data_IF_278154786209
#
_entry.id   IF_278154786209
#
_cell.length_a   1.000
_cell.length_b   1.000
_cell.length_c   1.000
_cell.angle_alpha   90.00
_cell.angle_beta   90.00
_cell.angle_gamma   90.00
#
_symmetry.space_group_name_H-M   'P 1'
#
loop_
_entity.id
_entity.type
_entity.pdbx_description
1 polymer ?
#
# COMPACT_ATOMS: atom_id res chain seq x y z
N UNK A 1 -4.38 12.58 37.58
CA UNK A 1 -4.49 13.43 36.25
C UNK A 1 -5.16 12.79 34.80
N UNK A 2 -6.82 13.08 34.88
CA UNK A 2 -7.39 12.61 33.81
C UNK A 2 -6.64 13.55 32.41
N UNK A 3 -6.33 12.42 31.02
CA UNK A 3 -6.33 13.45 29.87
C UNK A 3 -7.26 13.71 28.93
N UNK A 4 -8.05 14.40 29.48
CA UNK A 4 -9.35 14.87 29.10
C UNK A 4 -9.25 15.29 27.85
N UNK A 5 -7.77 15.55 27.09
CA UNK A 5 -8.07 16.22 25.87
C UNK A 5 -7.30 15.33 25.12
N UNK A 6 -7.91 14.03 25.17
CA UNK A 6 -6.79 12.72 24.00
C UNK A 6 -6.97 13.11 22.48
N UNK A 7 -5.99 13.08 21.70
CA UNK A 7 -6.26 13.13 20.03
C UNK A 7 -6.77 11.51 20.31
N UNK A 8 -8.03 11.59 19.47
CA UNK A 8 -8.67 10.72 18.86
C UNK A 8 -9.41 10.21 17.65
N UNK A 9 -9.01 9.21 17.19
CA UNK A 9 -9.61 9.14 15.74
C UNK A 9 -11.45 8.34 15.74
N UNK A 10 -12.09 9.51 15.59
CA UNK A 10 -13.43 9.09 15.07
C UNK A 10 -13.79 8.15 14.20
N UNK A 11 -13.61 8.26 13.23
CA UNK A 11 -13.61 7.71 11.37
C UNK A 11 -12.33 7.84 11.19
N UNK A 12 -11.98 6.41 11.09
CA UNK A 12 -11.16 6.04 9.95
C UNK A 12 -10.90 6.63 8.91
N UNK A 13 -9.91 6.67 7.78
CA UNK A 13 -9.98 7.52 6.70
C UNK A 13 -10.71 6.68 5.59
N UNK A 14 -11.24 7.12 5.38
CA UNK A 14 -11.98 6.84 3.86
C UNK A 14 -12.16 7.77 3.08
N UNK A 15 -12.11 7.14 1.44
CA UNK A 15 -11.71 7.70 -0.11
C UNK A 15 -12.80 7.49 -1.10
N UNK A 16 -12.59 8.65 -2.27
CA UNK A 16 -13.76 9.21 -2.96
C UNK A 16 -12.50 8.99 -4.28
N UNK A 17 -12.83 9.08 -5.22
CA UNK A 17 -12.22 9.11 -6.71
C UNK A 17 -12.62 10.86 -6.41
N UNK A 18 -11.28 11.13 -7.26
CA UNK A 18 -11.63 12.40 -7.69
C UNK A 18 -12.39 12.59 -9.59
N UNK A 19 -13.11 13.75 -9.60
CA UNK A 19 -13.35 13.76 -10.77
C UNK A 19 -12.70 14.94 -11.74
N UNK A 20 -11.73 16.07 -10.65
CA UNK A 20 -10.96 17.19 -11.12
C UNK A 20 -9.54 16.49 -10.51
N UNK A 21 -8.39 16.31 -10.52
CA UNK A 21 -7.29 15.84 -9.71
C UNK A 21 -6.99 16.90 -8.96
N UNK A 22 -6.93 16.82 -7.95
CA UNK A 22 -6.39 17.94 -6.52
C UNK A 22 -7.85 18.27 -6.06
N UNK A 23 -9.22 18.59 -6.74
CA UNK A 23 -10.36 19.20 -6.42
C UNK A 23 -11.32 17.80 -5.41
N UNK A 24 -11.22 17.77 -4.14
CA UNK A 24 -12.47 16.90 -3.36
C UNK A 24 -13.92 17.36 -3.59
N UNK A 25 -14.23 16.16 -4.35
CA UNK A 25 -15.61 16.62 -4.48
C UNK A 25 -16.97 17.04 -3.89
N UNK A 26 -17.12 18.16 -4.57
CA UNK A 26 -18.55 18.21 -3.24
C UNK A 26 -20.00 17.31 -2.81
N UNK A 27 -20.04 17.18 -1.54
CA UNK A 27 -21.04 16.24 -0.95
C UNK A 27 -20.59 15.15 -1.41
N UNK A 28 -19.43 14.72 -0.82
CA UNK A 28 -19.10 13.28 -1.59
C UNK A 28 -19.31 12.05 -1.01
N UNK A 29 -19.66 11.09 -1.49
CA UNK A 29 -20.07 9.79 -0.60
C UNK A 29 -18.71 9.28 -0.67
N UNK A 30 -18.09 8.86 0.49
CA UNK A 30 -16.96 8.38 0.54
C UNK A 30 -17.26 7.02 0.79
N UNK A 31 -16.19 5.90 0.85
CA UNK A 31 -16.13 4.54 0.15
C UNK A 31 -15.38 4.16 1.32
N UNK A 32 -15.46 3.25 2.41
CA UNK A 32 -14.89 2.87 3.38
C UNK A 32 -13.56 1.68 3.00
N UNK A 33 -12.58 1.88 3.48
CA UNK A 33 -11.50 1.62 3.41
C UNK A 33 -11.60 -0.22 4.31
N UNK A 34 -10.80 0.08 5.64
CA UNK A 34 -10.77 -1.02 6.31
C UNK A 34 -11.15 -0.56 7.90
N UNK A 35 -11.48 -1.50 8.27
CA UNK A 35 -11.79 -1.39 10.13
C UNK A 35 -10.58 -1.40 10.84
N UNK A 36 -10.14 -0.30 11.70
CA UNK A 36 -8.76 -0.18 12.41
C UNK A 36 -7.70 -0.20 11.58
N UNK A 37 -7.18 1.16 10.90
CA UNK A 37 -6.15 1.16 10.02
C UNK A 37 -5.27 2.31 10.88
N UNK A 38 -4.45 1.62 11.20
CA UNK A 38 -3.39 2.70 11.18
C UNK A 38 -3.06 3.99 10.48
N UNK A 39 -2.55 4.66 10.61
CA UNK A 39 -2.98 5.90 9.88
C UNK A 39 -1.30 7.07 10.27
N UNK A 40 -0.31 6.98 9.07
CA UNK A 40 0.77 7.88 9.78
C UNK A 40 0.57 8.84 8.89
N UNK A 41 0.90 10.18 8.89
CA UNK A 41 0.77 10.91 8.23
C UNK A 41 2.53 11.62 7.76
N UNK A 42 3.17 11.82 6.61
CA UNK A 42 4.72 12.72 5.94
C UNK A 42 4.49 13.62 5.78
N UNK A 43 5.17 14.41 5.84
CA UNK A 43 5.70 15.79 5.05
C UNK A 43 7.20 16.00 5.17
N UNK A 44 7.43 16.37 4.19
CA UNK A 44 8.57 16.67 3.51
C UNK A 44 8.86 17.76 3.40
N UNK A 45 9.63 18.75 4.30
CA UNK A 45 9.61 20.55 3.76
C UNK A 45 11.01 20.34 3.25
N UNK A 46 11.65 20.39 2.29
CA UNK A 46 12.76 20.43 1.42
C UNK A 46 13.30 21.73 1.63
N UNK A 47 14.71 22.10 2.15
CA UNK A 47 15.34 23.30 2.70
C UNK A 47 16.40 23.49 2.24
N UNK A 48 16.75 24.98 1.42
CA UNK A 48 17.90 25.38 0.69
C UNK A 48 18.62 26.15 1.83
N UNK A 49 19.58 25.45 1.25
CA UNK A 49 20.99 26.08 2.85
C UNK A 49 22.23 26.91 2.52
N UNK A 50 21.54 28.41 2.59
CA UNK A 50 22.73 29.79 1.90
C UNK A 50 24.03 29.59 2.88
N UNK A 51 24.81 29.23 2.51
CA UNK A 51 25.99 29.62 3.05
C UNK A 51 26.72 30.95 3.44
N UNK A 52 26.89 31.13 4.52
CA UNK A 52 27.83 32.26 4.98
C UNK A 52 29.03 32.77 4.27
N UNK A 53 29.39 34.11 3.57
CA UNK A 53 30.65 34.22 3.22
C UNK A 53 31.77 34.65 4.63
N UNK A 54 32.77 33.67 4.48
CA UNK A 54 33.70 33.75 5.84
C UNK A 54 32.92 33.46 6.96
N UNK A 55 31.61 32.40 7.26
CA UNK A 55 31.52 32.45 7.77
C UNK A 55 31.11 30.71 8.17
N UNK A 56 31.62 29.70 9.26
CA UNK A 56 31.45 28.18 8.97
C UNK A 56 29.46 27.95 9.39
N UNK A 57 28.86 29.31 9.27
CA UNK A 57 27.60 28.88 9.76
C UNK A 57 26.88 28.92 8.57
N UNK A 58 25.49 28.63 8.66
CA UNK A 58 24.46 29.29 7.72
C UNK A 58 24.56 30.17 7.53
N UNK A 59 24.15 31.38 6.60
CA UNK A 59 23.53 32.17 6.69
C UNK A 59 22.01 32.54 6.76
N UNK A 60 21.27 31.48 6.15
CA UNK A 60 19.62 31.39 5.89
C UNK A 60 19.12 30.15 5.27
N UNK A 61 18.07 29.87 5.62
CA UNK A 61 17.42 28.15 5.36
C UNK A 61 16.38 28.79 5.01
N UNK A 62 16.17 28.28 3.23
CA UNK A 62 14.86 28.75 2.96
C UNK A 62 13.93 27.75 2.63
N UNK A 63 12.82 27.88 3.08
CA UNK A 63 11.90 26.34 2.39
C UNK A 63 11.83 26.17 1.01
N UNK A 64 11.76 24.82 0.42
CA UNK A 64 12.14 25.01 -1.24
C UNK A 64 10.88 24.28 -1.70
N UNK A 65 10.67 23.05 -2.07
CA UNK A 65 9.43 22.35 -2.82
C UNK A 65 9.14 21.43 -1.51
N UNK A 66 7.53 20.69 -1.77
CA UNK A 66 7.08 20.53 -0.53
C UNK A 66 6.12 19.51 -0.88
N UNK A 67 6.79 18.04 -0.21
CA UNK A 67 6.10 16.67 -0.64
C UNK A 67 5.60 16.34 0.31
N UNK A 68 4.02 15.60 0.41
CA UNK A 68 3.21 14.88 1.24
C UNK A 68 2.91 14.28 0.88
N UNK A 69 3.01 13.10 1.72
CA UNK A 69 1.94 11.61 2.26
C UNK A 69 1.34 10.89 3.10
N UNK A 70 1.00 10.02 3.18
CA UNK A 70 0.67 9.28 4.14
C UNK A 70 0.66 8.01 4.23
N UNK A 71 0.65 7.29 4.99
CA UNK A 71 1.03 5.52 4.68
C UNK A 71 -0.32 5.10 5.88
N UNK A 72 -0.72 3.78 5.55
CA UNK A 72 -1.75 3.27 6.14
C UNK A 72 -1.59 1.76 6.05
N UNK A 73 -1.63 1.23 7.04
CA UNK A 73 -1.15 -0.29 7.68
C UNK A 73 -2.93 -0.81 8.09
N UNK A 74 -3.61 -1.57 7.15
CA UNK A 74 -4.98 -2.17 7.48
C UNK A 74 -5.12 -3.45 7.53
N UNK A 75 -5.90 -4.40 7.86
CA UNK A 75 -6.50 -5.40 7.04
C UNK A 75 -7.48 -5.57 6.09
N UNK A 76 -6.96 -5.62 5.04
CA UNK A 76 -8.13 -4.96 4.57
C UNK A 76 -9.35 -6.46 4.26
N UNK A 77 -10.99 -5.91 3.86
CA UNK A 77 -12.38 -6.48 3.66
C UNK A 77 -12.09 -6.73 2.44
N UNK A 78 -11.68 -5.74 1.31
CA UNK A 78 -12.16 -5.69 -0.19
C UNK A 78 -10.57 -5.58 -0.44
N UNK A 79 -10.59 -5.47 -2.16
CA UNK A 79 -9.37 -5.19 -3.18
C UNK A 79 -9.64 -3.97 -3.63
N UNK A 80 -10.87 -3.51 -3.85
CA UNK A 80 -11.27 -2.06 -4.23
C UNK A 80 -10.34 -1.21 -4.27
N UNK A 81 -10.42 -0.70 -2.62
CA UNK A 81 -9.19 0.11 -2.53
C UNK A 81 -7.32 -0.09 -2.71
N UNK A 82 -7.18 -1.34 -2.74
CA UNK A 82 -6.02 -2.05 -2.81
C UNK A 82 -5.60 -1.44 -4.79
N UNK A 83 -6.65 -1.92 -5.41
CA UNK A 83 -6.73 -1.79 -7.07
C UNK A 83 -6.20 -0.56 -7.58
N UNK A 84 -6.42 0.54 -6.74
CA UNK A 84 -5.75 1.45 -6.61
C UNK A 84 -3.72 1.88 -6.93
N UNK A 85 -3.44 0.56 -6.24
CA UNK A 85 -2.17 0.42 -5.93
C UNK A 85 -1.73 -0.38 -6.86
N UNK A 86 -2.28 -0.87 -6.87
CA UNK A 86 -2.01 -2.75 -7.88
C UNK A 86 -2.05 -2.77 -9.02
N UNK A 87 -3.07 -2.28 -9.97
CA UNK A 87 -3.63 -2.10 -11.24
C UNK A 87 -2.86 -1.00 -11.79
N UNK A 88 -2.32 -1.20 -12.92
CA UNK A 88 -1.54 -0.52 -14.07
C UNK A 88 -2.36 0.41 -14.58
N UNK A 89 -2.31 1.74 -14.42
CA UNK A 89 -3.35 2.42 -15.49
C UNK A 89 -2.40 3.96 -15.71
N UNK A 90 -2.20 3.80 -17.14
CA UNK A 90 -1.46 5.32 -17.51
C UNK A 90 -2.16 6.32 -16.91
N UNK A 91 -3.38 6.62 -17.08
CA UNK A 91 -3.99 7.75 -15.93
C UNK A 91 -4.11 7.11 -14.77
N UNK A 92 -3.26 6.90 -13.88
CA UNK A 92 -3.08 6.53 -12.30
C UNK A 92 -4.57 7.51 -11.63
N UNK A 93 -6.05 6.93 -11.11
CA UNK A 93 -6.88 8.02 -10.97
C UNK A 93 -6.76 8.77 -9.64
N UNK A 94 -6.91 9.49 -9.59
CA UNK A 94 -6.43 10.53 -8.17
C UNK A 94 -7.21 10.51 -6.92
N UNK A 95 -7.30 10.40 -5.98
CA UNK A 95 -8.13 9.34 -4.96
C UNK A 95 -8.05 11.16 -4.23
N UNK A 96 -9.06 11.16 -2.91
CA UNK A 96 -9.16 12.54 -2.07
C UNK A 96 -9.46 11.15 -0.82
N UNK A 97 -8.99 11.38 0.46
CA UNK A 97 -9.21 10.76 1.45
C UNK A 97 -9.55 11.85 2.67
N UNK A 98 -10.66 11.33 3.43
CA UNK A 98 -11.00 12.05 4.67
C UNK A 98 -11.18 11.43 6.09
N UNK A 99 -10.84 11.67 6.77
CA UNK A 99 -10.77 10.79 8.18
C UNK A 99 -11.68 11.82 9.70
N UNK A 100 -12.27 12.08 10.01
CA UNK A 100 -12.75 12.61 11.33
C UNK A 100 -11.99 12.40 12.69
N UNK A 101 -11.14 13.03 12.88
CA UNK A 101 -10.54 13.11 14.34
C UNK A 101 -11.02 14.40 15.38
N UNK A 102 -10.53 13.68 16.43
CA UNK A 102 -11.26 15.07 17.98
C UNK A 102 -9.93 15.51 18.21
N UNK A 103 -9.31 16.84 17.68
CA UNK A 103 -8.56 17.50 18.85
C UNK A 103 -8.55 18.78 19.76
N UNK A 104 -8.67 18.44 20.99
CA UNK A 104 -8.48 19.22 21.72
C UNK A 104 -10.00 19.39 22.10
N UNK A 105 -11.28 18.54 21.83
CA UNK A 105 -12.03 18.28 22.08
C UNK A 105 -12.90 19.13 20.83
N UNK A 106 -12.38 19.39 19.72
CA UNK A 106 -12.97 19.86 18.66
C UNK A 106 -12.85 18.87 17.82
N UNK A 107 -14.06 18.42 16.77
CA UNK A 107 -13.46 17.75 15.58
C UNK A 107 -13.18 18.72 14.99
N UNK A 108 -12.13 17.79 13.97
CA UNK A 108 -11.97 18.05 12.59
C UNK A 108 -12.08 17.20 11.55
N UNK A 109 -12.03 17.42 10.18
CA UNK A 109 -12.09 16.70 9.25
C UNK A 109 -10.52 16.58 8.57
N UNK A 110 -9.37 15.59 9.06
CA UNK A 110 -8.37 15.50 8.38
C UNK A 110 -8.68 14.84 6.72
N UNK A 111 -8.36 15.76 5.21
CA UNK A 111 -8.41 16.06 4.17
C UNK A 111 -7.14 15.85 3.24
N UNK A 112 -7.11 14.93 2.82
CA UNK A 112 -6.54 14.75 2.15
C UNK A 112 -6.76 14.47 0.07
N UNK A 113 -5.88 15.72 -0.81
CA UNK A 113 -6.79 15.77 -2.07
C UNK A 113 -5.56 15.50 -2.87
N UNK A 114 -5.76 14.69 -4.34
CA UNK A 114 -4.48 14.10 -5.44
C UNK A 114 -3.89 12.89 -4.42
N UNK A 115 -4.41 12.64 -4.17
CA UNK A 115 -3.70 11.23 -3.38
C UNK A 115 -3.53 10.14 -4.77
N UNK A 116 -1.95 9.53 -4.83
CA UNK A 116 -2.04 8.13 -5.60
C UNK A 116 -0.86 7.34 -4.46
N UNK A 117 -1.86 6.36 -4.90
CA UNK A 117 -0.63 5.43 -4.29
C UNK A 117 0.99 4.58 -4.64
N UNK A 118 1.92 5.34 -4.11
CA UNK A 118 3.23 5.01 -4.52
C UNK A 118 3.89 3.49 -4.53
N UNK A 119 3.13 3.34 -3.27
CA UNK A 119 3.80 1.64 -3.19
C UNK A 119 2.54 0.87 -2.48
N UNK A 120 1.70 -0.45 -2.91
CA UNK A 120 1.90 -1.26 -1.64
C UNK A 120 2.26 -2.48 -1.35
N UNK A 121 2.20 -2.97 -0.62
CA UNK A 121 2.66 -4.20 0.19
C UNK A 121 1.60 -4.82 0.75
N UNK A 122 1.60 -6.29 0.52
CA UNK A 122 0.27 -7.12 0.64
C UNK A 122 1.41 -8.21 1.60
N UNK A 123 0.85 -8.22 2.70
CA UNK A 123 1.74 -9.63 3.60
C UNK A 123 0.48 -10.48 4.21
N UNK A 124 1.17 -11.96 4.19
CA UNK A 124 0.29 -12.88 5.10
C UNK A 124 1.42 -13.66 5.65
N UNK A 125 1.03 -14.79 6.81
CA UNK A 125 1.73 -15.70 7.66
C UNK A 125 0.87 -16.49 8.14
N UNK A 126 1.15 -18.03 7.61
CA UNK A 126 -0.20 -18.86 8.63
C UNK A 126 -0.25 -18.21 9.94
N UNK A 127 -1.97 -18.51 10.20
CA UNK A 127 -2.44 -17.95 11.22
C UNK A 127 -2.87 -16.82 11.48
N UNK A 128 -2.50 -15.53 10.65
CA UNK A 128 -2.38 -14.25 10.29
C UNK A 128 -3.84 -13.77 9.88
N UNK A 129 -4.14 -12.69 9.69
CA UNK A 129 -5.02 -11.79 8.53
C UNK A 129 -3.94 -11.63 7.31
N UNK A 130 -4.43 -11.07 6.68
CA UNK A 130 -4.01 -10.34 5.14
C UNK A 130 -3.69 -8.81 5.53
N UNK A 131 -2.28 -8.80 5.53
CA UNK A 131 -1.94 -7.24 6.29
C UNK A 131 -1.80 -6.71 5.12
N UNK A 132 -2.37 -5.32 4.14
CA UNK A 132 -2.14 -4.47 3.88
C UNK A 132 -1.43 -3.18 4.19
N UNK A 133 -0.05 -2.69 3.77
CA UNK A 133 0.38 -1.12 3.83
C UNK A 133 0.15 -0.87 2.59
N UNK A 134 0.19 0.97 2.49
CA UNK A 134 -0.43 1.39 1.06
C UNK A 134 0.13 3.03 1.71
N UNK A 135 1.39 3.23 0.89
CA UNK A 135 1.87 4.83 1.25
C UNK A 135 1.43 5.31 -0.35
N UNK A 136 0.87 6.78 -0.03
CA UNK A 136 -0.28 7.83 -0.30
C UNK A 136 1.17 9.09 -0.79
N UNK A 137 0.81 9.64 -2.10
CA UNK A 137 1.79 11.01 -2.28
C UNK A 137 0.35 11.75 -2.41
N UNK A 138 0.72 12.68 -1.56
CA UNK A 138 -0.80 13.70 -1.84
C UNK A 138 -0.17 14.74 -2.03
N UNK A 139 -0.89 16.41 -2.30
CA UNK A 139 -1.29 17.58 -1.78
C UNK A 139 -0.92 17.90 -0.67
N UNK A 140 -0.83 19.39 0.25
CA UNK A 140 -0.65 19.42 1.86
C UNK A 140 -2.24 19.29 2.34
N UNK A 141 -1.95 18.42 2.97
CA UNK A 141 -3.53 18.03 3.59
C UNK A 141 -3.96 19.09 4.36
N UNK A 142 -5.26 18.82 4.81
CA UNK A 142 -5.75 20.14 4.72
C UNK A 142 -6.55 19.59 6.52
N UNK A 143 -6.79 20.85 7.96
CA UNK A 143 -7.77 20.44 8.48
C UNK A 143 -9.30 21.40 8.89
N UNK A 144 -9.83 20.65 8.14
CA UNK A 144 -11.52 21.10 8.37
C UNK A 144 -12.32 21.35 9.36
N UNK A 145 -12.85 22.31 10.22
CA UNK A 145 -14.14 22.29 11.09
C UNK A 145 -15.78 21.59 10.57
N UNK A 146 -15.56 21.92 9.97
CA UNK A 146 -16.91 21.03 9.01
C UNK A 146 -16.63 20.15 7.44
N UNK A 147 -17.43 19.21 7.37
CA UNK A 147 -17.32 18.32 5.98
C UNK A 147 -18.99 18.09 5.62
N UNK A 148 -19.13 18.33 4.55
CA UNK A 148 -20.55 18.13 3.56
C UNK A 148 -20.28 16.55 2.98
N UNK A 149 -19.26 15.86 3.63
CA UNK A 149 -19.37 14.54 2.72
C UNK A 149 -19.97 13.45 3.50
N UNK A 150 -20.57 12.74 3.02
CA UNK A 150 -21.48 11.64 3.67
C UNK A 150 -20.28 10.34 4.08
N UNK A 151 -20.05 9.55 5.16
CA UNK A 151 -18.97 8.79 5.56
C UNK A 151 -19.83 7.68 5.54
N UNK A 152 -18.99 6.27 5.01
CA UNK A 152 -19.76 4.88 4.72
C UNK A 152 -19.64 4.46 6.45
N UNK A 153 -21.03 3.87 6.46
CA UNK A 153 -20.56 3.16 7.53
C UNK A 153 -19.83 1.95 7.46
N UNK A 154 -19.37 1.20 8.65
CA UNK A 154 -18.43 -0.36 8.54
C UNK A 154 -19.36 -1.25 7.77
N UNK A 155 -19.32 -1.74 6.95
CA UNK A 155 -19.69 -3.49 6.56
C UNK A 155 -19.93 -4.60 7.62
N UNK A 156 -19.39 -4.05 8.59
CA UNK A 156 -19.63 -5.58 9.25
C UNK A 156 -19.00 -6.97 8.79
N UNK A 157 -18.05 -6.63 7.73
CA UNK A 157 -17.53 -7.78 7.02
C UNK A 157 -16.01 -8.46 7.53
N UNK A 158 -15.74 -9.29 7.63
CA UNK A 158 -14.50 -10.27 8.36
C UNK A 158 -13.37 -9.58 7.60
N UNK A 159 -11.98 -9.35 7.99
CA UNK A 159 -10.88 -8.79 7.30
C UNK A 159 -10.23 -10.21 6.35
N UNK A 160 -10.19 -10.33 4.91
CA UNK A 160 -9.51 -11.05 4.41
C UNK A 160 -8.35 -12.19 4.76
N UNK A 161 -8.63 -12.90 5.13
CA UNK A 161 -7.61 -14.53 5.72
C UNK A 161 -7.23 -15.36 4.23
N UNK A 162 -6.47 -16.00 4.42
CA UNK A 162 -5.94 -17.07 3.25
C UNK A 162 -7.07 -18.16 3.31
N UNK A 163 -7.91 -18.06 4.26
CA UNK A 163 -8.86 -19.64 4.23
C UNK A 163 -10.05 -18.68 3.16
N UNK A 164 -10.16 -17.71 2.96
CA UNK A 164 -11.35 -17.34 2.10
C UNK A 164 -11.21 -17.09 0.92
N UNK A 165 -9.93 -17.86 0.43
CA UNK A 165 -9.73 -18.64 -1.11
C UNK A 165 -9.48 -19.65 -1.21
N UNK A 166 -9.96 -20.79 -0.39
CA UNK A 166 -9.96 -21.83 -0.16
C UNK A 166 -8.89 -22.89 0.14
N UNK A 167 -9.11 -24.03 0.31
CA UNK A 167 -7.64 -24.99 0.70
C UNK A 167 -6.75 -25.05 0.46
N UNK A 168 -6.22 -24.35 -1.26
CA UNK A 168 -5.14 -24.02 -1.29
C UNK A 168 -4.80 -22.69 -2.25
N UNK A 169 -5.35 -21.77 -1.83
CA UNK A 169 -5.97 -20.83 -3.20
C UNK A 169 -4.41 -19.85 -3.96
N UNK A 170 -3.18 -20.40 -4.07
CA UNK A 170 -2.02 -20.32 -4.56
C UNK A 170 -1.67 -20.97 -5.06
N UNK A 171 -0.91 -20.61 -6.51
CA UNK A 171 -0.20 -21.24 -7.67
C UNK A 171 0.57 -21.06 -8.16
N UNK A 172 2.32 -21.59 -8.63
CA UNK A 172 2.34 -20.54 -9.21
C UNK A 172 2.75 -21.66 -10.97
N UNK A 173 2.58 -21.24 -11.72
CA UNK A 173 2.37 -21.70 -12.96
C UNK A 173 1.16 -22.72 -12.91
N UNK A 174 1.49 -24.10 -13.32
CA UNK A 174 1.20 -25.49 -12.87
C UNK A 174 0.88 -26.04 -11.85
N UNK A 175 2.17 -25.47 -10.82
CA UNK A 175 2.06 -25.76 -9.14
C UNK A 175 1.45 -25.41 -8.25
N UNK A 176 1.08 -26.27 -7.05
CA UNK A 176 0.19 -25.54 -6.19
C UNK A 176 1.32 -25.84 -4.62
N UNK A 177 1.66 -25.14 -4.56
CA UNK A 177 2.87 -25.22 -3.14
C UNK A 177 1.91 -25.07 -2.13
N UNK A 178 2.59 -25.46 -0.73
CA UNK A 178 1.83 -25.16 0.31
C UNK A 178 2.34 -23.96 1.03
N UNK A 179 2.16 -22.74 1.19
CA UNK A 179 2.49 -21.89 1.41
C UNK A 179 2.82 -21.86 3.23
N UNK A 180 3.75 -21.31 3.80
CA UNK A 180 3.50 -20.59 5.24
C UNK A 180 2.99 -18.80 5.43
N UNK A 181 4.21 -18.13 4.23
CA UNK A 181 3.92 -16.89 4.24
C UNK A 181 4.20 -16.73 2.81
N UNK A 182 3.40 -15.31 3.03
CA UNK A 182 3.74 -14.25 1.74
C UNK A 182 3.82 -13.35 1.70
N UNK A 183 4.69 -12.19 1.17
CA UNK A 183 4.78 -10.90 1.43
C UNK A 183 5.04 -10.42 -0.63
N UNK A 184 4.30 -9.55 -0.54
CA UNK A 184 4.44 -8.67 -2.56
C UNK A 184 4.71 -7.51 -2.14
N UNK A 185 5.71 -6.32 -2.31
CA UNK A 185 5.17 -5.03 -2.56
C UNK A 185 5.81 -4.80 -3.89
N UNK A 186 4.39 -3.78 -4.50
CA UNK A 186 4.09 -2.99 -5.44
C UNK A 186 4.75 -1.89 -5.26
N UNK A 187 5.93 -1.44 -6.44
CA UNK A 187 6.05 0.24 -6.12
C UNK A 187 5.62 0.37 -7.26
N UNK A 188 5.18 1.69 -7.38
CA UNK A 188 4.67 2.63 -8.73
C UNK A 188 5.71 3.55 -8.89
N UNK A 189 6.83 3.87 -8.14
CA UNK A 189 7.91 5.04 -8.04
C UNK A 189 7.18 6.14 -8.76
N UNK A 190 6.71 6.96 -8.23
CA UNK A 190 5.94 7.78 -8.53
C UNK A 190 6.76 9.13 -8.92
N UNK A 191 6.60 9.68 -9.88
CA UNK A 191 7.47 10.85 -10.15
C UNK A 191 6.87 12.40 -9.91
N UNK A 192 7.45 12.84 -8.88
CA UNK A 192 6.19 14.36 -8.96
C UNK A 192 7.27 15.49 -10.14
N UNK A 193 6.00 16.21 -10.71
CA UNK A 193 6.44 17.33 -11.38
C UNK A 193 5.46 18.92 -10.86
N UNK A 194 7.17 19.41 -10.85
CA UNK A 194 6.41 21.17 -10.13
C UNK A 194 6.69 21.83 -11.22
N UNK A 195 6.20 22.96 -11.03
CA UNK A 195 6.37 24.56 -12.12
C UNK A 195 7.25 25.69 -11.09
N UNK A 196 7.69 26.17 -11.67
CA UNK A 196 8.42 27.74 -11.27
C UNK A 196 7.31 28.42 -10.92
N UNK A 197 7.71 28.62 -9.58
CA UNK A 197 7.12 29.67 -9.15
C UNK A 197 5.52 28.95 -8.08
N UNK A 198 5.79 27.43 -8.02
CA UNK A 198 4.72 26.87 -7.45
C UNK A 198 6.13 25.69 -6.36
N UNK A 199 5.75 25.77 -4.82
CA UNK A 199 6.33 24.89 -4.03
C UNK A 199 5.78 23.21 -4.39
N UNK A 200 4.92 23.28 -4.32
CA UNK A 200 3.99 21.85 -4.54
C UNK A 200 4.23 21.38 -5.66
N UNK A 201 3.83 20.28 -6.08
CA UNK A 201 3.99 19.39 -7.05
C UNK A 201 2.87 19.77 -8.30
N UNK A 202 2.80 19.45 -9.44
CA UNK A 202 1.28 19.78 -10.05
C UNK A 202 0.38 18.46 -10.28
N UNK A 203 1.70 17.84 -10.79
CA UNK A 203 0.90 16.11 -10.89
C UNK A 203 2.08 15.09 -10.53
N UNK A 204 1.55 14.00 -10.89
CA UNK A 204 2.53 12.66 -10.02
C UNK A 204 2.16 12.02 -11.65
N UNK A 205 3.21 11.55 -11.85
CA UNK A 205 3.49 10.49 -13.25
C UNK A 205 3.88 9.36 -12.57
N UNK A 206 3.47 7.57 -12.59
CA UNK A 206 4.17 6.34 -13.08
C UNK A 206 5.42 6.59 -13.26
N UNK A 207 6.23 6.03 -12.25
CA UNK A 207 7.68 5.91 -12.90
C UNK A 207 7.65 4.38 -13.11
N UNK A 208 8.89 3.88 -13.19
CA UNK A 208 9.40 2.04 -13.31
C UNK A 208 9.02 1.84 -12.52
N UNK A 209 7.72 0.96 -12.65
CA UNK A 209 7.27 -0.26 -11.41
C UNK A 209 8.05 -0.65 -11.29
N UNK A 210 8.09 -1.82 -9.86
CA UNK A 210 9.12 -2.36 -9.71
C UNK A 210 8.18 -3.37 -8.34
N UNK A 211 7.68 -5.00 -8.73
CA UNK A 211 7.38 -5.35 -8.22
C UNK A 211 8.34 -6.49 -7.79
N UNK A 212 8.41 -6.72 -6.16
CA UNK A 212 9.21 -7.85 -5.75
C UNK A 212 8.79 -8.27 -4.46
N UNK A 213 9.34 -9.46 -3.88
CA UNK A 213 8.44 -10.33 -2.76
C UNK A 213 9.41 -11.43 -2.23
N UNK A 214 8.64 -12.12 -1.54
CA UNK A 214 9.37 -13.60 -0.90
C UNK A 214 7.87 -14.52 -0.71
N UNK A 215 8.08 -15.06 -0.80
CA UNK A 215 7.12 -16.65 -0.45
C UNK A 215 8.19 -17.85 0.08
N UNK A 216 7.46 -18.21 1.14
CA UNK A 216 7.95 -19.43 1.86
C UNK A 216 6.64 -20.53 1.44
N UNK A 217 7.64 -21.37 1.30
CA UNK A 217 6.67 -23.18 1.08
C UNK A 217 7.20 -24.15 1.75
N UNK A 218 6.65 -24.97 1.98
CA UNK A 218 6.81 -26.46 2.46
C UNK A 218 7.66 -27.13 1.18
N UNK A 219 8.69 -27.59 1.63
CA UNK A 219 9.57 -28.50 0.84
C UNK A 219 9.37 -29.64 0.41
N UNK A 220 8.47 -30.20 -0.81
CA UNK A 220 7.98 -31.38 -1.26
C UNK A 220 8.79 -31.51 -2.14
N UNK A 221 8.91 -31.37 -3.03
CA UNK A 221 10.11 -31.35 -4.41
C UNK A 221 10.88 -30.75 -4.87
N UNK A 222 12.25 -30.93 -5.93
CA UNK A 222 12.64 -29.99 -5.97
C UNK A 222 11.99 -28.87 -7.17
N UNK A 223 10.69 -28.83 -7.37
CA UNK A 223 10.19 -28.16 -8.48
C UNK A 223 10.96 -26.77 -8.95
N UNK A 224 11.03 -26.09 -7.30
CA UNK A 224 11.21 -24.74 -7.11
C UNK A 224 12.35 -24.28 -7.20
N UNK A 225 13.31 -25.34 -6.73
CA UNK A 225 14.88 -25.17 -7.31
C UNK A 225 14.72 -25.11 -9.00
N UNK A 226 14.34 -25.90 -9.03
CA UNK A 226 14.63 -25.94 -10.73
C UNK A 226 13.93 -24.47 -11.37
N UNK A 227 12.90 -24.01 -11.12
CA UNK A 227 12.12 -23.07 -11.20
C UNK A 227 13.42 -21.89 -11.15
N UNK A 228 14.34 -21.73 -10.09
CA UNK A 228 15.26 -20.43 -9.67
C UNK A 228 16.13 -20.63 -10.87
N UNK A 229 17.35 -21.82 -10.82
CA UNK A 229 18.33 -22.40 -11.22
C UNK A 229 18.30 -22.09 -12.80
N UNK A 230 16.65 -22.30 -13.61
CA UNK A 230 16.74 -22.13 -15.09
C UNK A 230 16.16 -20.79 -15.38
N UNK A 231 15.51 -20.25 -14.55
CA UNK A 231 15.36 -18.63 -14.21
C UNK A 231 14.23 -18.43 -15.35
N UNK A 232 13.14 -19.00 -15.09
CA UNK A 232 11.82 -19.36 -16.10
C UNK A 232 10.88 -18.54 -15.16
N UNK A 233 10.16 -17.99 -15.99
CA UNK A 233 9.03 -17.21 -15.76
C UNK A 233 7.53 -17.38 -15.43
N UNK A 234 6.72 -18.06 -14.22
CA UNK A 234 6.05 -18.12 -14.19
C UNK A 234 4.77 -17.07 -13.85
N UNK A 235 3.51 -17.35 -13.53
CA UNK A 235 2.89 -16.54 -13.02
C UNK A 235 2.63 -16.87 -11.85
N UNK A 236 2.58 -16.36 -10.38
CA UNK A 236 1.98 -16.52 -9.10
C UNK A 236 0.91 -15.55 -9.18
N UNK A 237 -0.24 -16.75 -9.18
CA UNK A 237 -1.91 -16.55 -8.49
C UNK A 237 -2.37 -16.56 -6.75
N UNK A 238 -2.51 -15.81 -6.73
CA UNK A 238 -3.15 -15.86 -5.09
C UNK A 238 -4.66 -15.66 -5.36
N UNK A 239 -5.52 -16.24 -4.82
CA UNK A 239 -6.67 -16.32 -4.90
C UNK A 239 -7.32 -15.77 -3.02
N UNK A 240 -6.93 -14.34 -3.14
CA UNK A 240 -7.52 -13.90 -1.68
C UNK A 240 -8.83 -13.71 -1.20
N UNK A 241 -10.23 -14.01 -2.08
CA UNK A 241 -11.66 -14.63 -1.99
C UNK A 241 -11.98 -15.36 -3.05
N UNK A 242 -12.47 -16.64 -3.03
CA UNK A 242 -13.15 -17.38 -3.68
C UNK A 242 -14.81 -16.88 -4.38
N UNK A 243 -15.23 -17.37 -5.17
CA UNK A 243 -16.58 -17.12 -5.26
C UNK A 243 -17.10 -16.15 -6.48
N UNK A 244 -18.02 -15.50 -7.07
CA UNK A 244 -18.35 -14.66 -7.86
C UNK A 244 -18.72 -13.06 -7.54
N UNK A 245 -17.67 -12.31 -7.87
CA UNK A 245 -16.31 -12.53 -8.66
C UNK A 245 -15.39 -13.44 -7.68
N UNK A 246 -13.95 -13.74 -8.20
CA UNK A 246 -13.19 -14.19 -7.22
C UNK A 246 -12.35 -12.67 -7.66
N UNK A 247 -12.12 -12.76 -5.72
CA UNK A 247 -10.55 -11.75 -5.99
C UNK A 247 -9.53 -12.69 -5.66
N UNK A 248 -8.82 -11.60 -6.68
CA UNK A 248 -6.88 -12.73 -6.97
C UNK A 248 -5.86 -11.69 -7.31
N UNK A 249 -4.74 -11.97 -6.77
CA UNK A 249 -3.97 -10.76 -7.12
C UNK A 249 -3.40 -12.05 -7.92
N UNK A 250 -3.10 -11.38 -9.11
CA UNK A 250 -2.02 -12.07 -10.43
C UNK A 250 -0.68 -11.27 -10.54
N UNK A 251 0.30 -11.89 -10.41
CA UNK A 251 1.75 -11.24 -10.56
C UNK A 251 2.30 -11.97 -11.59
N UNK A 252 1.86 -11.52 -13.09
CA UNK A 252 2.28 -12.06 -14.12
C UNK A 252 3.83 -12.26 -14.53
N UNK A 253 4.22 -13.00 -15.34
CA UNK A 253 5.88 -12.79 -15.61
C UNK A 253 6.89 -13.05 -14.25
N UNK A 254 6.53 -13.33 -13.48
CA UNK A 254 7.19 -14.05 -12.07
C UNK A 254 8.43 -14.95 -12.29
N UNK A 255 9.24 -14.24 -11.55
CA UNK A 255 11.11 -15.20 -11.50
C UNK A 255 11.38 -15.18 -10.00
N UNK A 256 11.31 -16.64 -9.68
CA UNK A 256 12.29 -16.94 -8.31
C UNK A 256 13.92 -15.81 -8.77
N UNK A 257 14.69 -15.05 -7.80
CA UNK A 257 15.85 -14.45 -7.84
C UNK A 257 17.00 -15.03 -6.76
N UNK A 258 16.75 -15.79 -5.59
CA UNK A 258 17.49 -16.06 -4.89
C UNK A 258 16.45 -16.89 -4.21
N UNK A 259 17.32 -17.81 -3.27
CA UNK A 259 17.14 -18.56 -2.08
C UNK A 259 17.17 -17.59 -0.57
N UNK A 260 16.38 -17.26 -0.35
CA UNK A 260 16.46 -16.17 1.13
C UNK A 260 17.16 -17.25 2.04
N UNK A 261 16.20 -18.81 2.20
CA UNK A 261 16.40 -19.67 3.69
C UNK A 261 16.25 -20.92 2.77
N UNK A 262 17.17 -21.98 3.42
CA UNK A 262 16.64 -22.92 3.43
C UNK A 262 17.37 -24.20 4.67
N UNK A 263 16.78 -24.59 5.46
CA UNK A 263 17.21 -24.90 6.97
C UNK A 263 17.37 -26.35 6.41
N UNK A 264 19.10 -26.76 6.46
CA UNK A 264 18.94 -28.22 6.98
C UNK A 264 18.84 -28.54 8.45
N UNK A 265 18.23 -28.71 8.76
CA UNK A 265 18.49 -29.14 10.78
C UNK A 265 17.98 -30.85 10.71
N UNK A 266 19.06 -31.45 11.45
CA UNK A 266 19.13 -33.31 11.25
C UNK A 266 17.96 -33.60 12.43
N UNK A 267 17.28 -34.34 12.19
CA UNK A 267 15.71 -34.97 12.84
C UNK A 267 14.46 -34.11 12.83
N UNK A 268 14.79 -32.93 11.67
CA UNK A 268 13.49 -32.33 11.04
C UNK A 268 13.42 -32.94 9.69
N UNK A 269 11.80 -33.65 9.58
CA UNK A 269 11.04 -34.17 8.66
C UNK A 269 10.42 -33.21 7.39
N UNK A 270 10.46 -32.05 8.21
CA UNK A 270 9.79 -30.72 7.50
C UNK A 270 11.01 -29.61 7.42
N UNK A 271 10.70 -29.46 6.37
CA UNK A 271 11.41 -27.87 5.72
C UNK A 271 10.93 -26.74 5.16
N UNK A 272 11.19 -25.85 5.37
CA UNK A 272 10.04 -24.50 4.69
C UNK A 272 10.99 -23.82 3.86
N UNK A 273 11.25 -23.62 2.71
CA UNK A 273 12.13 -22.61 1.88
C UNK A 273 11.89 -21.52 1.32
N UNK A 274 12.28 -20.96 1.58
CA UNK A 274 11.74 -19.42 1.17
C UNK A 274 13.07 -18.68 -0.19
N UNK A 275 12.00 -18.17 -0.44
CA UNK A 275 12.82 -17.71 -2.07
C UNK A 275 12.13 -16.13 -1.81
N UNK A 276 13.04 -15.38 -2.78
CA UNK A 276 13.28 -13.80 -3.15
C UNK A 276 12.34 -13.79 -4.52
N UNK A 277 10.74 -13.55 -5.54
CA UNK A 277 11.01 -12.59 -6.22
C UNK A 277 11.00 -11.79 -7.23
N UNK A 278 11.16 -11.27 -8.54
CA UNK A 278 10.32 -10.37 -8.98
C UNK A 278 8.71 -10.56 -10.28
N UNK A 279 8.24 -9.69 -10.36
CA UNK A 279 7.14 -10.04 -11.36
C UNK A 279 7.44 -8.53 -12.63
N UNK A 280 7.09 -9.16 -13.61
CA UNK A 280 6.69 -7.75 -14.66
C UNK A 280 5.56 -7.12 -14.09
N UNK A 281 4.19 -7.60 -13.94
CA UNK A 281 3.33 -7.08 -13.64
C UNK A 281 2.15 -7.47 -12.93
N UNK A 282 1.26 -6.77 -12.06
CA UNK A 282 0.64 -7.45 -10.75
C UNK A 282 -0.97 -6.63 -11.47
N UNK A 283 -1.86 -7.43 -10.81
CA UNK A 283 -2.93 -7.45 -11.10
C UNK A 283 -4.31 -7.47 -10.14
N UNK A 284 -5.20 -6.86 -9.67
CA UNK A 284 -5.39 -7.17 -8.56
C UNK A 284 -7.58 -7.50 -9.02
N UNK A 285 -8.07 -8.25 -9.12
CA UNK A 285 -9.74 -8.49 -9.10
C UNK A 285 -10.76 -8.23 -7.88
#
# INVERSE_FOLDING_TARGET
MSITAGHNILVWPQYVEETTPGNFPSNATLNFIAPYALFEQDADLNHVFIPGLGSRDVRDIIRSLEMYGFTMRFFPIDTEFLKYATNLSLDMKTLSLEAKINLGGTTKYWRASFAKANYATLTWTIGDLVRAEVYMVCRKPSYLSSSTSTFASDPGTQPLSWTDGGDNPFTIGALTPKVQAFSVTIRNNLRSVFAGGSREFITLHPGERRINGTITILWEDTNYWDLLVSDEYKDIVWTLKSGSPAKTLTLANAKFSRINRFPWTPGSDVIAETYAFFAKTAALT
#
